data_IF_976216559722
#
_entry.id   IF_976216559722
#
_cell.length_a   1.000
_cell.length_b   1.000
_cell.length_c   1.000
_cell.angle_alpha   90.00
_cell.angle_beta   90.00
_cell.angle_gamma   90.00
#
_symmetry.space_group_name_H-M   'P 1'
#
loop_
_entity.id
_entity.type
_entity.pdbx_description
1 polymer ?
#
# COMPACT_ATOMS: atom_id res chain seq x y z
N UNK A 1 -2.17 -12.51 -14.34
CA UNK A 1 -2.43 -11.45 -15.54
C UNK A 1 -2.23 -10.46 -14.82
N UNK A 2 -1.45 -9.11 -14.61
CA UNK A 2 -1.69 -8.26 -13.88
C UNK A 2 -2.76 -7.03 -13.98
N UNK A 3 -3.34 -6.45 -13.13
CA UNK A 3 -4.45 -5.49 -13.32
C UNK A 3 -4.01 -4.36 -12.93
N UNK A 4 -4.30 -3.30 -13.65
CA UNK A 4 -4.32 -1.80 -12.88
C UNK A 4 -5.05 -1.15 -11.40
N UNK A 5 -4.43 -1.13 -10.29
CA UNK A 5 -5.19 -0.68 -9.07
C UNK A 5 -5.12 0.91 -9.07
N UNK A 6 -6.24 1.84 -8.37
CA UNK A 6 -6.62 2.47 -7.59
C UNK A 6 -5.99 2.90 -6.23
N UNK A 7 -4.81 3.42 -6.16
CA UNK A 7 -4.47 3.66 -4.77
C UNK A 7 -4.94 4.98 -3.77
N UNK A 8 -5.23 5.53 -2.56
CA UNK A 8 -5.22 6.39 -1.98
C UNK A 8 -4.57 6.27 -0.73
N UNK A 9 -3.43 7.06 -1.04
CA UNK A 9 -2.33 6.86 -0.04
C UNK A 9 -2.57 8.54 0.67
N UNK A 10 -2.00 7.99 1.74
CA UNK A 10 -2.03 9.69 3.10
C UNK A 10 -0.85 9.58 2.95
N UNK A 11 -0.47 10.92 2.36
CA UNK A 11 0.34 11.61 2.56
C UNK A 11 0.85 12.96 3.05
N UNK A 12 1.77 13.32 4.05
CA UNK A 12 1.87 13.99 5.12
C UNK A 12 3.24 14.54 5.65
N UNK A 13 2.95 15.20 7.13
CA UNK A 13 3.99 15.43 8.00
C UNK A 13 3.20 15.07 9.24
N UNK A 14 3.81 16.09 10.59
CA UNK A 14 3.32 16.42 11.60
C UNK A 14 1.85 16.97 11.42
N UNK A 15 2.34 18.09 10.62
CA UNK A 15 1.23 18.85 10.84
C UNK A 15 0.32 18.91 9.23
N UNK A 16 0.27 18.14 8.52
CA UNK A 16 -0.93 18.26 7.50
C UNK A 16 -0.38 17.37 6.85
N UNK A 17 -1.95 16.57 6.05
CA UNK A 17 -1.43 15.45 5.13
C UNK A 17 -2.91 15.37 4.55
N UNK A 18 -3.00 14.96 3.08
CA UNK A 18 -4.27 14.36 2.20
C UNK A 18 -4.06 12.87 1.62
N UNK A 19 -4.84 12.63 1.38
CA UNK A 19 -5.19 11.35 0.51
C UNK A 19 -4.54 11.66 -0.86
N UNK A 20 -3.68 11.15 -1.81
CA UNK A 20 -3.18 11.59 -2.87
C UNK A 20 -3.62 10.14 -4.01
N UNK A 21 -3.93 10.38 -4.37
CA UNK A 21 -4.36 9.15 -5.80
C UNK A 21 -3.30 8.80 -6.49
N UNK A 22 -3.41 7.16 -6.84
CA UNK A 22 -2.52 6.34 -7.76
C UNK A 22 -3.15 5.64 -8.14
N UNK A 23 -2.06 5.53 -9.95
CA UNK A 23 -2.47 4.02 -10.45
C UNK A 23 -1.43 3.21 -10.95
N UNK A 24 -1.19 2.21 -9.98
CA UNK A 24 -0.29 1.62 -10.19
C UNK A 24 -0.71 -0.19 -10.79
N UNK A 25 0.25 -0.86 -11.76
CA UNK A 25 0.15 -2.07 -12.15
C UNK A 25 0.01 -3.01 -10.58
N UNK A 26 -0.47 -4.47 -10.84
CA UNK A 26 -0.83 -5.29 -9.80
C UNK A 26 -0.63 -6.75 -10.53
N UNK A 27 0.34 -7.09 -9.68
CA UNK A 27 0.83 -8.48 -10.43
C UNK A 27 0.11 -9.81 -9.39
N UNK A 28 -0.05 -10.59 -10.07
CA UNK A 28 -1.14 -12.03 -9.05
C UNK A 28 0.30 -12.56 -7.79
N UNK A 29 -0.21 -12.65 -6.45
CA UNK A 29 0.29 -13.08 -5.60
C UNK A 29 0.68 -11.70 -4.53
N UNK A 30 0.43 -10.58 -5.22
CA UNK A 30 1.66 -9.27 -4.28
C UNK A 30 -0.01 -9.06 -3.17
N UNK A 31 1.48 -8.11 -2.36
CA UNK A 31 0.34 -7.75 -1.05
C UNK A 31 0.86 -6.21 -1.12
N UNK A 32 -0.49 -5.30 -0.19
CA UNK A 32 -0.22 -4.15 -0.30
C UNK A 32 1.45 -3.69 -0.39
N UNK A 33 1.87 -4.34 0.68
CA UNK A 33 3.00 -3.64 1.02
C UNK A 33 4.47 -3.50 -0.04
N UNK A 34 4.31 -4.80 -1.28
CA UNK A 34 4.80 -5.10 -2.62
C UNK A 34 3.86 -3.43 -3.49
N UNK A 35 3.17 -3.10 -3.48
CA UNK A 35 2.13 -1.57 -3.84
C UNK A 35 2.98 -0.50 -3.46
N UNK A 36 2.91 -0.69 -2.11
CA UNK A 36 3.51 0.24 -1.48
C UNK A 36 5.19 0.73 -1.83
N UNK A 37 6.32 -0.28 -2.00
CA UNK A 37 7.31 0.02 -2.41
C UNK A 37 7.92 0.46 -3.78
N UNK A 38 6.74 -0.25 -4.91
CA UNK A 38 6.53 -0.18 -6.27
C UNK A 38 6.78 1.53 -6.37
N UNK A 39 5.09 2.14 -5.23
CA UNK A 39 4.48 3.51 -5.46
C UNK A 39 6.27 4.34 -5.21
N UNK A 40 6.95 3.96 -4.17
CA UNK A 40 8.11 4.32 -3.31
C UNK A 40 9.28 4.45 -4.30
N UNK A 41 9.51 3.34 -5.08
CA UNK A 41 10.39 3.10 -6.10
C UNK A 41 10.26 3.81 -7.41
N UNK A 42 9.32 4.33 -7.53
CA UNK A 42 8.57 5.19 -8.91
C UNK A 42 7.70 6.38 -9.10
N UNK A 43 6.78 6.71 -8.50
CA UNK A 43 5.70 7.95 -8.50
C UNK A 43 5.94 8.14 -7.11
N UNK A 44 6.79 7.78 -6.20
CA UNK A 44 6.68 8.66 -4.88
C UNK A 44 7.53 8.53 -4.03
N UNK A 45 9.10 8.53 -4.47
CA UNK A 45 10.35 8.44 -4.15
C UNK A 45 10.49 8.78 -2.39
N UNK A 46 9.54 10.00 -2.22
CA UNK A 46 9.63 10.59 -1.17
C UNK A 46 8.92 9.92 0.52
N UNK A 47 7.72 9.05 -0.56
CA UNK A 47 6.95 8.19 0.25
C UNK A 47 7.18 7.44 1.40
N UNK A 48 6.88 7.79 3.31
CA UNK A 48 7.24 7.46 4.58
C UNK A 48 6.75 6.13 4.50
N UNK A 49 7.58 5.19 4.61
CA UNK A 49 7.35 3.78 4.74
C UNK A 49 8.03 2.68 5.58
N UNK A 50 7.34 2.35 6.69
CA UNK A 50 7.52 1.58 7.64
C UNK A 50 7.43 -0.03 7.61
N UNK A 51 8.70 -0.69 7.45
CA UNK A 51 8.93 -2.50 7.20
C UNK A 51 9.90 -2.59 7.89
N UNK A 52 9.83 -3.63 7.67
CA UNK A 52 10.93 -4.65 8.16
C UNK A 52 10.77 -6.01 7.86
N UNK A 53 10.10 -7.04 8.80
CA UNK A 53 10.65 -8.78 8.32
C UNK A 53 9.95 -8.98 6.59
N UNK A 54 8.64 -8.59 6.55
CA UNK A 54 7.85 -8.85 5.55
C UNK A 54 7.43 -10.20 5.80
N UNK A 55 7.22 -10.76 6.40
CA UNK A 55 7.07 -11.85 7.65
C UNK A 55 5.58 -12.40 8.15
N UNK A 56 4.83 -10.98 8.72
CA UNK A 56 3.81 -11.28 9.02
C UNK A 56 3.63 -10.98 10.96
N UNK A 57 5.71 -10.74 11.71
CA UNK A 57 5.88 -11.24 12.87
C UNK A 57 5.71 -10.25 13.70
N UNK A 58 6.96 -9.02 12.85
CA UNK A 58 7.32 -8.11 13.57
C UNK A 58 6.03 -6.99 13.86
N UNK A 59 4.97 -6.72 13.45
CA UNK A 59 4.13 -5.54 13.38
C UNK A 59 4.79 -4.47 12.48
N UNK A 60 5.56 -4.25 12.44
CA UNK A 60 6.12 -2.60 11.59
C UNK A 60 5.71 -1.73 10.75
N UNK A 61 5.45 -2.70 9.64
CA UNK A 61 3.87 -2.69 8.29
C UNK A 61 2.66 -2.84 9.02
N UNK A 62 1.80 -2.27 10.15
CA UNK A 62 1.19 -2.32 9.90
C UNK A 62 0.38 -0.69 9.90
N UNK A 63 -0.67 -0.62 8.85
CA UNK A 63 -1.25 0.45 8.85
C UNK A 63 -2.77 0.19 8.48
N UNK A 64 -3.50 1.29 8.59
CA UNK A 64 -4.98 1.29 8.25
C UNK A 64 -5.21 0.88 7.08
N UNK A 65 -5.97 -0.16 5.76
CA UNK A 65 -5.69 -0.27 4.59
C UNK A 65 -8.06 -0.19 4.63
N UNK A 66 -8.22 0.45 3.90
CA UNK A 66 -10.11 0.82 4.11
C UNK A 66 -10.41 0.75 5.28
N UNK A 67 -10.01 1.88 6.24
CA UNK A 67 -10.86 1.82 7.27
C UNK A 67 -10.54 0.41 8.65
N UNK A 68 -9.51 -0.24 7.97
CA UNK A 68 -9.32 -1.40 8.81
C UNK A 68 -7.45 -1.52 9.38
N UNK A 69 -6.95 -1.84 10.43
CA UNK A 69 -5.98 -2.05 11.06
C UNK A 69 -5.74 -3.26 10.17
N UNK A 70 -4.29 -3.47 9.48
CA UNK A 70 -4.31 -4.74 8.56
C UNK A 70 -2.00 -4.34 9.15
N UNK A 71 -1.62 -5.92 8.76
CA UNK A 71 -0.18 -5.52 8.23
C UNK A 71 -0.05 -5.74 6.77
N UNK A 72 0.48 -4.83 6.00
CA UNK A 72 1.02 -4.62 4.76
C UNK A 72 0.97 -5.91 3.86
N UNK A 73 1.98 -5.99 4.82
CA UNK A 73 3.11 -7.28 4.15
C UNK A 73 2.18 -8.87 4.06
N UNK A 74 1.38 -9.06 4.63
CA UNK A 74 -0.01 -10.02 4.79
C UNK A 74 -1.38 -10.17 4.30
N UNK A 75 -1.51 -8.71 3.63
CA UNK A 75 -3.02 -7.86 3.04
C UNK A 75 -2.75 -8.50 1.75
N UNK A 76 -3.38 -9.23 1.04
CA UNK A 76 -2.92 -9.88 -0.30
C UNK A 76 -3.82 -8.67 -0.96
N UNK A 77 -3.39 -8.36 -2.38
CA UNK A 77 -4.17 -7.66 -3.15
C UNK A 77 -5.41 -8.02 -3.99
N UNK A 78 -5.70 -9.58 -4.01
CA UNK A 78 -6.41 -10.40 -3.87
C UNK A 78 -7.84 -10.46 -3.36
N UNK A 79 -7.80 -9.64 -2.11
CA UNK A 79 -9.10 -9.24 -1.21
C UNK A 79 -9.61 -8.14 -1.59
N UNK A 80 -9.39 -7.44 -2.51
CA UNK A 80 -10.02 -5.81 -3.06
C UNK A 80 -10.14 -6.14 -4.55
N UNK A 81 -11.55 -5.28 -4.93
CA UNK A 81 -12.36 -5.95 -5.50
C UNK A 81 -11.34 -4.87 -6.95
N UNK A 82 -11.31 -5.52 -8.09
CA UNK A 82 -10.93 -4.48 -9.37
C UNK A 82 -11.34 -3.02 -9.09
N UNK A 83 -11.27 -2.08 -9.67
CA UNK A 83 -11.92 -0.43 -9.78
C UNK A 83 -12.53 -0.04 -8.86
N UNK A 84 -12.47 -0.26 -7.27
CA UNK A 84 -12.58 0.35 -6.09
C UNK A 84 -11.02 0.77 -5.64
N UNK A 85 -10.88 1.55 -5.15
CA UNK A 85 -9.81 2.14 -4.54
C UNK A 85 -9.58 1.71 -3.17
N UNK A 86 -7.85 1.45 -3.45
CA UNK A 86 -7.35 0.62 -1.51
C UNK A 86 -6.54 1.88 -0.87
#
# INVERSE_FOLDING_TARGET
MGYEAKFRVFRGDDESGELEDFTIPVNEGEVVLDIIHRLQATEAPDLAVRWNCKAGRGGSCSAEVNGKPRLLCMTRMSHFEPGEPI
#
